data_IF_131953215807
#
_entry.id   IF_131953215807
#
_cell.length_a   1.000
_cell.length_b   1.000
_cell.length_c   1.000
_cell.angle_alpha   90.00
_cell.angle_beta   90.00
_cell.angle_gamma   90.00
#
_symmetry.space_group_name_H-M   'P 1'
#
loop_
_entity.id
_entity.type
_entity.pdbx_description
1 polymer ?
#
# COMPACT_ATOMS: atom_id res chain seq x y z
N UNK A 1 13.47 -6.24 29.79
CA UNK A 1 13.79 -7.18 29.16
C UNK A 1 14.80 -8.20 30.74
N UNK A 2 14.41 -9.89 30.60
CA UNK A 2 14.92 -10.62 31.76
C UNK A 2 16.00 -11.40 30.68
N UNK A 3 16.98 -11.50 30.98
CA UNK A 3 18.21 -12.44 31.11
C UNK A 3 18.52 -13.15 32.42
N UNK A 4 18.87 -14.58 31.67
CA UNK A 4 18.65 -15.37 33.35
C UNK A 4 20.24 -15.81 32.42
N UNK A 5 21.36 -15.65 33.51
CA UNK A 5 22.57 -16.08 33.31
C UNK A 5 23.08 -16.76 34.33
N UNK A 6 24.34 -17.45 34.27
CA UNK A 6 25.21 -18.65 34.51
C UNK A 6 26.37 -17.54 35.16
N UNK A 7 26.93 -17.32 36.49
CA UNK A 7 28.47 -16.94 36.52
C UNK A 7 29.17 -18.00 37.29
N UNK A 8 30.37 -18.34 36.46
CA UNK A 8 31.53 -19.13 37.23
C UNK A 8 32.38 -18.02 37.56
N UNK A 9 32.74 -18.19 39.21
CA UNK A 9 33.77 -17.81 40.08
C UNK A 9 34.51 -18.56 40.52
N UNK A 10 35.82 -18.03 40.78
CA UNK A 10 36.92 -18.07 41.42
C UNK A 10 37.71 -17.57 42.74
N UNK A 11 37.58 -18.12 43.84
CA UNK A 11 37.85 -17.11 44.93
C UNK A 11 39.08 -16.64 44.91
N UNK A 12 39.77 -15.72 45.04
CA UNK A 12 40.67 -15.22 45.51
C UNK A 12 41.09 -15.33 46.93
N UNK A 13 41.74 -15.63 47.40
CA UNK A 13 42.83 -15.84 48.71
C UNK A 13 43.34 -14.43 49.55
N UNK A 14 43.80 -13.76 48.28
CA UNK A 14 44.76 -12.64 48.43
C UNK A 14 43.59 -11.42 49.16
N UNK A 15 42.41 -11.42 48.67
CA UNK A 15 41.41 -10.44 48.40
C UNK A 15 40.16 -10.55 49.41
N UNK A 16 40.23 -12.12 50.38
CA UNK A 16 39.02 -12.95 50.99
C UNK A 16 38.42 -11.80 52.21
N UNK A 17 39.37 -11.13 52.46
CA UNK A 17 39.34 -10.57 53.78
C UNK A 17 39.16 -8.81 53.32
N UNK A 18 38.42 -8.63 53.02
CA UNK A 18 37.80 -6.58 52.74
C UNK A 18 37.56 -6.72 51.51
N UNK A 19 37.85 -7.63 50.81
CA UNK A 19 36.86 -7.29 49.15
C UNK A 19 35.32 -7.44 49.31
N UNK A 20 35.05 -7.13 48.26
CA UNK A 20 33.23 -7.43 47.85
C UNK A 20 32.97 -8.64 48.08
N UNK A 21 31.55 -8.91 48.89
CA UNK A 21 31.35 -10.00 48.68
C UNK A 21 30.57 -10.58 47.09
N UNK A 22 30.20 -12.05 47.22
CA UNK A 22 29.50 -12.42 45.92
C UNK A 22 28.37 -11.93 45.62
N UNK A 23 27.45 -11.30 46.22
CA UNK A 23 25.95 -10.63 46.01
C UNK A 23 26.60 -9.54 45.21
N UNK A 24 27.67 -8.51 45.35
CA UNK A 24 28.23 -7.54 44.70
C UNK A 24 28.72 -7.90 43.25
N UNK A 25 29.09 -8.92 43.06
CA UNK A 25 29.67 -9.59 41.64
C UNK A 25 28.68 -10.01 41.33
N UNK A 26 26.91 -10.71 41.68
CA UNK A 26 25.99 -10.63 41.01
C UNK A 26 25.38 -9.77 40.53
N UNK A 27 25.29 -8.38 41.43
CA UNK A 27 24.73 -7.00 41.08
C UNK A 27 25.53 -6.61 39.68
N UNK A 28 27.01 -5.74 39.84
CA UNK A 28 27.33 -5.75 38.81
C UNK A 28 27.72 -6.57 37.33
N UNK A 29 27.33 -7.73 37.42
CA UNK A 29 27.17 -8.76 36.02
C UNK A 29 25.56 -8.40 35.88
N UNK A 30 24.83 -8.26 36.40
CA UNK A 30 23.69 -8.09 36.02
C UNK A 30 23.03 -6.74 35.22
N UNK A 31 24.07 -5.58 36.07
CA UNK A 31 23.98 -4.52 35.48
C UNK A 31 24.64 -4.29 34.51
N UNK A 32 25.57 -5.13 34.12
CA UNK A 32 26.59 -5.39 32.97
C UNK A 32 25.78 -5.56 31.94
N UNK A 33 25.11 -7.00 32.32
CA UNK A 33 24.21 -7.38 30.99
C UNK A 33 22.86 -6.55 30.85
N UNK A 34 22.26 -5.69 31.73
CA UNK A 34 20.96 -4.90 31.06
C UNK A 34 21.28 -4.11 30.50
N UNK A 35 22.65 -2.99 30.68
CA UNK A 35 23.36 -1.81 30.11
C UNK A 35 23.33 -2.84 28.36
N UNK A 36 24.51 -3.46 28.46
CA UNK A 36 24.97 -4.02 27.00
C UNK A 36 23.75 -4.38 26.54
N UNK A 37 22.50 -5.04 26.65
CA UNK A 37 21.16 -5.44 26.10
C UNK A 37 20.51 -4.49 25.77
N UNK A 38 20.42 -3.11 26.42
CA UNK A 38 19.87 -1.98 26.11
C UNK A 38 20.70 -1.08 25.56
N UNK A 39 22.16 -1.27 25.00
CA UNK A 39 22.87 -0.13 24.49
C UNK A 39 22.62 -0.79 22.71
N UNK A 40 21.87 -2.25 22.51
CA UNK A 40 21.63 -2.94 21.47
C UNK A 40 21.20 -1.91 20.49
N UNK A 41 21.49 -1.43 19.37
CA UNK A 41 20.84 -0.83 18.44
C UNK A 41 19.66 -1.91 17.94
N UNK A 42 19.26 -3.01 17.84
CA UNK A 42 18.17 -3.63 17.39
C UNK A 42 17.78 -5.00 18.79
N UNK A 43 16.83 -5.46 19.08
CA UNK A 43 16.38 -6.60 19.68
C UNK A 43 16.80 -7.86 19.23
N UNK A 44 17.07 -7.51 17.55
CA UNK A 44 17.38 -8.89 16.96
C UNK A 44 18.73 -9.20 16.94
N UNK A 45 19.61 -7.93 17.01
CA UNK A 45 20.97 -8.21 17.42
C UNK A 45 21.43 -9.01 18.82
N UNK A 46 20.56 -8.56 19.68
CA UNK A 46 20.78 -9.77 20.60
C UNK A 46 20.81 -10.89 20.55
N UNK A 47 19.45 -11.25 20.15
CA UNK A 47 18.86 -12.55 19.90
C UNK A 47 19.97 -13.28 18.64
N UNK A 48 20.33 -12.95 17.83
CA UNK A 48 21.50 -13.66 17.21
C UNK A 48 22.58 -14.28 17.64
N UNK A 49 23.62 -13.30 18.83
CA UNK A 49 24.43 -13.73 19.24
C UNK A 49 24.73 -13.26 20.66
N UNK A 50 24.04 -14.11 21.28
CA UNK A 50 23.59 -13.88 23.21
C UNK A 50 25.16 -13.42 23.94
N UNK A 51 26.08 -14.59 23.17
CA UNK A 51 27.71 -14.77 23.36
C UNK A 51 28.43 -12.91 23.38
N UNK A 52 27.94 -12.14 22.66
CA UNK A 52 28.61 -11.11 22.35
C UNK A 52 28.28 -10.26 23.64
N UNK A 53 27.01 -10.49 24.88
CA UNK A 53 27.06 -9.68 25.80
C UNK A 53 27.81 -10.23 26.64
N UNK A 54 28.35 -11.58 26.84
CA UNK A 54 29.43 -12.37 27.98
C UNK A 54 30.79 -11.62 27.55
N UNK A 55 30.55 -11.26 26.57
CA UNK A 55 32.44 -10.83 25.95
C UNK A 55 32.68 -9.26 26.55
N UNK A 56 31.58 -8.74 26.51
CA UNK A 56 31.58 -7.19 26.69
C UNK A 56 31.68 -6.58 28.25
N UNK A 57 31.02 -7.95 28.59
CA UNK A 57 30.83 -7.92 30.45
C UNK A 57 31.67 -7.83 31.24
N UNK A 58 32.68 -8.89 30.65
CA UNK A 58 33.67 -9.54 30.75
C UNK A 58 34.77 -8.47 30.48
N UNK A 59 34.91 -7.96 29.04
CA UNK A 59 36.03 -6.84 29.38
C UNK A 59 35.80 -5.58 29.77
N UNK A 60 34.43 -5.03 30.97
CA UNK A 60 34.52 -4.13 31.78
C UNK A 60 35.10 -4.50 32.88
N UNK A 61 35.37 -5.55 33.24
CA UNK A 61 36.49 -5.49 34.58
C UNK A 61 36.00 -5.39 35.77
N UNK A 62 34.78 -6.28 35.83
CA UNK A 62 33.63 -5.97 36.88
C UNK A 62 33.86 -6.87 38.77
N UNK A 63 35.17 -7.64 38.40
CA UNK A 63 35.86 -8.03 39.59
C UNK A 63 37.01 -7.55 39.70
N UNK A 64 36.63 -6.36 39.74
CA UNK A 64 37.88 -5.28 40.15
C UNK A 64 37.40 -4.90 41.92
N UNK A 65 38.43 -5.36 42.68
CA UNK A 65 37.82 -4.91 44.09
C UNK A 65 37.46 -6.04 44.53
N UNK A 66 36.79 -7.04 44.43
CA UNK A 66 36.27 -8.12 45.08
C UNK A 66 37.03 -9.00 45.25
N UNK A 67 36.21 -10.16 46.10
CA UNK A 67 36.96 -11.14 46.43
C UNK A 67 37.15 -12.52 45.34
N UNK A 68 36.71 -12.11 44.60
CA UNK A 68 36.44 -12.91 43.34
C UNK A 68 36.49 -12.82 42.07
N UNK A 69 37.14 -13.96 41.35
CA UNK A 69 37.51 -13.34 39.85
C UNK A 69 36.25 -13.95 39.00
N UNK A 70 36.16 -13.61 38.33
CA UNK A 70 35.32 -13.99 36.86
C UNK A 70 35.98 -14.82 35.83
N UNK A 71 35.43 -15.82 36.01
CA UNK A 71 36.30 -17.10 34.91
C UNK A 71 35.28 -17.24 34.01
N UNK A 72 33.96 -16.97 33.64
CA UNK A 72 32.96 -17.31 32.76
C UNK A 72 31.62 -16.33 32.96
N UNK A 73 30.58 -15.99 32.28
CA UNK A 73 30.02 -15.36 32.00
C UNK A 73 28.65 -16.19 31.14
N UNK A 74 27.70 -17.18 31.32
CA UNK A 74 27.34 -17.60 30.39
C UNK A 74 25.59 -17.15 30.32
N UNK A 75 25.07 -17.06 28.96
CA UNK A 75 23.66 -16.29 28.87
C UNK A 75 23.00 -17.92 28.62
N UNK A 76 21.85 -17.86 29.63
CA UNK A 76 21.07 -19.67 29.23
C UNK A 76 19.76 -18.46 28.72
N UNK A 77 19.34 -17.89 28.63
CA UNK A 77 17.97 -17.04 27.98
C UNK A 77 18.00 -15.73 28.28
N UNK A 78 17.40 -14.76 27.22
CA UNK A 78 17.50 -13.73 26.92
C UNK A 78 15.89 -12.89 26.52
N UNK A 79 14.80 -12.84 27.26
CA UNK A 79 13.79 -11.96 26.78
C UNK A 79 14.05 -10.25 26.63
N UNK A 80 13.99 -9.85 25.29
CA UNK A 80 14.10 -9.02 24.64
C UNK A 80 12.58 -7.68 24.88
N UNK A 81 11.25 -8.52 25.33
CA UNK A 81 10.55 -8.02 25.27
C UNK A 81 9.83 -7.82 23.93
N UNK A 82 8.78 -6.57 24.14
CA UNK A 82 8.02 -6.17 22.68
C UNK A 82 8.61 -5.52 21.88
N UNK A 83 8.94 -5.72 20.69
CA UNK A 83 9.91 -4.82 19.82
C UNK A 83 8.66 -3.74 18.92
N UNK A 84 8.59 -2.72 19.79
CA UNK A 84 7.72 -0.98 18.97
C UNK A 84 8.03 -0.82 18.30
N UNK A 85 9.81 -0.67 17.80
CA UNK A 85 10.07 -0.18 16.31
C UNK A 85 9.26 -1.27 15.35
N UNK A 86 9.64 -2.60 15.18
CA UNK A 86 8.43 -3.38 14.43
C UNK A 86 7.17 -3.18 14.28
N UNK A 87 6.61 -3.02 15.10
CA UNK A 87 5.14 -2.81 15.35
C UNK A 87 4.64 -1.42 15.11
N UNK A 88 5.52 -0.12 14.78
CA UNK A 88 5.47 1.03 14.23
C UNK A 88 5.30 0.91 12.90
N UNK A 89 6.08 0.04 12.45
CA UNK A 89 6.45 -0.10 10.96
C UNK A 89 5.90 -0.68 10.19
N UNK A 90 4.96 -1.75 10.67
CA UNK A 90 3.65 -2.19 10.51
C UNK A 90 2.71 -1.47 10.55
N UNK A 91 2.08 -0.53 11.45
CA UNK A 91 1.48 -0.25 11.68
C UNK A 91 1.15 1.58 10.85
N UNK A 92 2.50 1.71 10.51
CA UNK A 92 2.94 2.28 9.88
C UNK A 92 2.07 2.30 8.38
N UNK A 93 3.18 1.23 7.63
CA UNK A 93 2.42 0.15 6.50
C UNK A 93 0.88 -0.26 6.36
N UNK A 94 0.31 -0.62 7.53
CA UNK A 94 -0.91 -0.56 7.59
C UNK A 94 -1.61 0.48 7.02
N UNK A 95 -1.36 1.56 7.39
CA UNK A 95 -1.90 3.02 7.64
C UNK A 95 -1.33 3.26 5.82
N UNK A 96 -0.34 3.17 5.55
CA UNK A 96 -0.11 3.63 3.87
C UNK A 96 -1.12 2.90 2.75
N UNK A 97 -1.48 1.40 3.51
CA UNK A 97 -2.02 0.18 2.83
C UNK A 97 -3.35 1.03 2.65
N UNK A 98 -4.34 1.62 3.63
CA UNK A 98 -5.46 1.90 3.66
C UNK A 98 -5.12 3.20 2.71
N UNK A 99 -4.63 4.05 2.95
CA UNK A 99 -4.98 5.58 2.06
C UNK A 99 -4.64 5.24 0.32
N UNK A 100 -3.75 4.16 0.47
CA UNK A 100 -3.47 3.80 -1.32
C UNK A 100 -4.45 3.29 -1.69
N UNK A 101 -5.75 2.09 -0.94
CA UNK A 101 -6.78 1.99 -0.89
C UNK A 101 -8.04 2.68 -1.29
N UNK A 102 -8.33 3.71 -0.79
CA UNK A 102 -9.05 4.61 -0.41
C UNK A 102 -9.30 5.78 -1.83
N UNK A 103 -7.78 5.69 -2.06
CA UNK A 103 -7.76 6.48 -3.19
C UNK A 103 -7.57 5.90 -4.37
N UNK A 104 -7.26 4.37 -4.95
CA UNK A 104 -7.96 3.49 -5.38
C UNK A 104 -9.55 3.63 -5.72
N UNK A 105 -10.21 3.47 -4.80
CA UNK A 105 -11.74 3.57 -4.50
C UNK A 105 -12.51 5.04 -5.16
N UNK A 106 -11.89 6.46 -5.09
CA UNK A 106 -12.02 7.87 -5.14
C UNK A 106 -11.70 7.79 -6.68
N UNK A 107 -10.85 7.01 -7.05
CA UNK A 107 -10.56 7.38 -8.72
C UNK A 107 -11.65 6.41 -9.49
N UNK A 108 -12.13 4.96 -8.95
CA UNK A 108 -13.25 4.22 -9.52
C UNK A 108 -14.36 5.01 -9.48
N UNK A 109 -14.71 6.04 -8.24
CA UNK A 109 -15.81 6.87 -8.00
C UNK A 109 -16.17 7.86 -9.06
N UNK A 110 -14.91 8.68 -9.17
CA UNK A 110 -14.33 9.89 -10.00
C UNK A 110 -14.97 9.07 -11.47
N UNK A 111 -14.34 7.80 -11.89
CA UNK A 111 -14.65 7.22 -13.49
C UNK A 111 -16.21 7.05 -13.77
N UNK A 112 -17.12 6.78 -13.05
CA UNK A 112 -18.17 6.07 -12.78
C UNK A 112 -18.89 7.67 -13.26
N UNK A 113 -18.55 8.69 -12.39
CA UNK A 113 -19.24 9.70 -12.82
C UNK A 113 -18.66 10.68 -13.54
N UNK A 114 -18.13 10.31 -14.32
CA UNK A 114 -17.80 11.30 -15.64
C UNK A 114 -18.10 10.07 -16.83
N UNK A 115 -18.54 9.16 -16.12
CA UNK A 115 -18.96 7.82 -17.52
C UNK A 115 -20.76 8.81 -17.48
N UNK A 116 -21.19 8.52 -16.28
CA UNK A 116 -22.95 8.91 -16.32
C UNK A 116 -22.25 10.52 -16.71
N UNK A 117 -21.87 11.12 -16.53
CA UNK A 117 -21.96 12.48 -16.99
C UNK A 117 -21.60 12.44 -18.64
N UNK A 118 -20.87 12.13 -19.47
CA UNK A 118 -20.84 11.70 -20.49
C UNK A 118 -21.70 11.14 -21.59
N UNK A 119 -22.35 10.20 -20.65
CA UNK A 119 -23.90 9.40 -21.04
C UNK A 119 -24.61 10.63 -21.59
N UNK A 120 -25.16 11.17 -20.30
CA UNK A 120 -26.02 12.28 -20.43
C UNK A 120 -25.37 13.52 -21.04
N UNK A 121 -24.45 14.04 -21.23
CA UNK A 121 -23.85 14.68 -22.44
C UNK A 121 -24.13 14.07 -24.21
N UNK A 122 -24.29 13.29 -23.88
CA UNK A 122 -24.29 11.98 -25.20
C UNK A 122 -26.19 12.82 -25.89
N UNK A 123 -26.86 12.62 -24.93
CA UNK A 123 -28.31 12.58 -24.80
C UNK A 123 -28.97 13.68 -25.05
N UNK A 124 -27.60 14.54 -24.25
CA UNK A 124 -28.53 16.12 -24.60
C UNK A 124 -27.60 16.31 -26.04
N UNK A 125 -27.12 16.10 -26.22
CA UNK A 125 -26.55 16.56 -28.00
C UNK A 125 -27.45 15.68 -28.62
N UNK A 126 -27.85 14.24 -28.80
CA UNK A 126 -28.21 13.63 -29.43
C UNK A 126 -30.24 14.37 -29.39
N UNK A 127 -30.64 14.89 -28.28
CA UNK A 127 -31.81 15.02 -28.41
C UNK A 127 -31.62 16.79 -29.23
N UNK A 128 -30.35 17.51 -29.29
CA UNK A 128 -30.62 18.60 -30.35
C UNK A 128 -30.38 18.35 -31.52
N UNK A 129 -29.66 17.38 -31.90
CA UNK A 129 -29.74 16.59 -33.22
C UNK A 129 -31.18 16.39 -34.06
N UNK A 130 -31.89 16.03 -32.94
CA UNK A 130 -33.38 15.49 -33.34
C UNK A 130 -34.25 16.74 -33.49
N UNK A 131 -33.82 17.39 -32.86
CA UNK A 131 -34.34 18.97 -32.68
C UNK A 131 -34.15 19.84 -34.02
N UNK A 132 -32.64 20.17 -34.58
CA UNK A 132 -32.69 19.99 -35.86
C UNK A 132 -33.07 19.76 -37.03
N UNK A 133 -33.38 18.42 -37.18
CA UNK A 133 -33.27 17.53 -37.95
C UNK A 133 -34.83 17.88 -37.63
N UNK A 134 -35.97 17.51 -37.10
CA UNK A 134 -36.98 18.47 -37.14
C UNK A 134 -37.38 19.41 -38.03
N UNK A 135 -36.55 20.48 -38.16
CA UNK A 135 -36.71 21.67 -38.74
C UNK A 135 -36.89 21.23 -40.30
N UNK A 136 -35.78 20.65 -40.20
CA UNK A 136 -36.02 19.68 -42.38
C UNK A 136 -37.74 19.86 -42.81
N UNK A 137 -38.43 18.27 -42.17
CA UNK A 137 -39.46 17.83 -42.79
C UNK A 137 -40.62 19.30 -42.80
N UNK A 138 -40.42 20.26 -41.31
CA UNK A 138 -40.92 21.56 -41.04
C UNK A 138 -40.99 22.57 -42.52
N UNK A 139 -39.65 22.82 -42.76
CA UNK A 139 -39.34 23.61 -43.48
C UNK A 139 -39.62 23.31 -45.18
N UNK A 140 -39.80 21.23 -45.26
CA UNK A 140 -40.32 21.16 -46.41
C UNK A 140 -42.19 20.89 -46.91
N UNK A 141 -42.52 20.59 -45.78
CA UNK A 141 -44.14 21.36 -45.49
C UNK A 141 -44.76 22.41 -46.13
N UNK A 142 -43.82 23.78 -45.18
CA UNK A 142 -44.00 25.22 -45.51
C UNK A 142 -43.99 25.25 -46.81
N UNK A 143 -42.30 24.79 -47.78
CA UNK A 143 -42.21 24.82 -49.19
C UNK A 143 -43.04 24.38 -50.21
N UNK A 144 -44.04 23.13 -49.67
CA UNK A 144 -45.28 22.94 -49.87
C UNK A 144 -46.30 23.76 -50.47
N UNK A 145 -46.38 23.95 -48.98
CA UNK A 145 -47.34 25.15 -48.93
C UNK A 145 -47.45 26.47 -49.24
N UNK A 146 -46.53 27.20 -49.63
CA UNK A 146 -46.41 28.57 -50.19
C UNK A 146 -45.95 28.09 -51.95
N UNK A 147 -45.92 26.72 -52.07
CA UNK A 147 -46.03 26.79 -53.76
C UNK A 147 -44.62 26.71 -54.35
N UNK A 148 -43.68 26.61 -53.41
CA UNK A 148 -42.25 27.20 -53.94
C UNK A 148 -41.31 25.42 -54.15
N UNK A 149 -42.07 24.64 -54.00
CA UNK A 149 -41.93 23.34 -53.98
C UNK A 149 -42.80 22.65 -54.63
N UNK A 150 -43.16 21.98 -55.95
CA UNK A 150 -44.18 21.13 -56.24
C UNK A 150 -44.36 19.46 -55.82
N UNK A 151 -45.87 19.12 -56.18
CA UNK A 151 -45.76 17.47 -55.92
C UNK A 151 -45.03 16.62 -57.18
N UNK A 152 -44.84 16.94 -57.79
CA UNK A 152 -44.10 15.90 -59.01
C UNK A 152 -42.56 16.30 -58.03
N UNK A 153 -42.08 17.27 -57.80
CA UNK A 153 -40.53 17.66 -57.02
C UNK A 153 -40.74 16.58 -55.82
N UNK A 154 -41.70 16.25 -55.12
CA UNK A 154 -41.37 15.96 -53.97
C UNK A 154 -41.62 14.21 -54.11
N UNK A 155 -41.88 13.57 -55.40
CA UNK A 155 -41.99 12.47 -56.06
C UNK A 155 -40.56 11.95 -56.10
N UNK A 156 -40.08 13.33 -56.86
CA UNK A 156 -38.56 13.05 -57.43
C UNK A 156 -37.59 12.70 -56.15
N UNK A 157 -38.32 13.73 -55.29
CA UNK A 157 -37.04 13.51 -53.73
C UNK A 157 -37.48 12.30 -53.32
N UNK A 158 -38.56 11.26 -53.16
CA UNK A 158 -38.88 10.18 -52.43
C UNK A 158 -38.20 9.20 -53.70
N UNK A 159 -38.16 9.34 -54.22
CA UNK A 159 -37.70 8.26 -55.80
C UNK A 159 -35.78 8.37 -55.60
N UNK A 160 -35.37 9.23 -55.37
CA UNK A 160 -34.20 9.37 -55.16
C UNK A 160 -33.51 9.04 -53.84
N UNK A 161 -34.22 9.23 -52.55
CA UNK A 161 -34.37 8.30 -51.16
C UNK A 161 -34.47 6.94 -51.88
N UNK A 162 -35.19 6.22 -52.47
CA UNK A 162 -35.56 5.36 -52.54
C UNK A 162 -34.42 4.65 -53.09
N UNK A 163 -33.89 5.20 -54.29
CA UNK A 163 -32.77 4.25 -54.93
C UNK A 163 -31.25 4.40 -53.97
N UNK A 164 -31.87 5.46 -53.13
CA UNK A 164 -30.18 5.25 -52.22
C UNK A 164 -30.46 4.32 -51.02
N UNK A 165 -30.71 3.96 -50.77
CA UNK A 165 -31.53 3.35 -49.57
C UNK A 165 -31.21 1.67 -49.83
N UNK A 166 -31.74 1.38 -51.80
CA UNK A 166 -31.46 0.28 -52.10
C UNK A 166 -30.22 0.06 -52.62
N UNK A 167 -29.29 1.27 -52.87
CA UNK A 167 -27.93 1.07 -53.04
C UNK A 167 -26.82 0.98 -51.70
N UNK A 168 -27.57 1.35 -50.52
CA UNK A 168 -26.86 1.28 -49.14
C UNK A 168 -27.25 -0.21 -48.38
N UNK A 169 -28.83 -0.84 -49.14
CA UNK A 169 -28.79 -2.38 -48.65
C UNK A 169 -27.65 -3.33 -49.42
N UNK A 170 -27.87 -2.75 -50.63
CA UNK A 170 -27.07 -3.76 -51.77
C UNK A 170 -25.60 -4.01 -51.38
N UNK A 171 -24.70 -2.45 -50.73
CA UNK A 171 -23.47 -2.20 -50.65
C UNK A 171 -23.37 -2.98 -49.28
N UNK A 172 -24.32 -3.25 -47.97
CA UNK A 172 -24.21 -3.77 -46.98
C UNK A 172 -24.10 -5.39 -46.62
N UNK A 173 -25.09 -5.85 -48.09
CA UNK A 173 -24.72 -7.22 -48.23
C UNK A 173 -24.14 -7.48 -49.21
N UNK A 174 -22.91 -6.79 -49.52
CA UNK A 174 -21.90 -7.13 -50.19
C UNK A 174 -20.50 -6.87 -49.65
N UNK A 175 -20.68 -6.52 -48.33
CA UNK A 175 -19.65 -6.51 -47.39
C UNK A 175 -19.45 -8.06 -46.74
N UNK A 176 -18.24 -8.88 -47.36
CA UNK A 176 -18.74 -9.83 -46.42
C UNK A 176 -18.61 -10.35 -44.86
N UNK A 177 -19.32 -11.03 -44.52
CA UNK A 177 -19.57 -11.50 -43.00
C UNK A 177 -18.15 -12.34 -42.49
N UNK A 178 -16.99 -11.05 -42.50
CA UNK A 178 -15.87 -11.75 -41.86
C UNK A 178 -14.38 -11.43 -41.14
N UNK A 179 -14.25 -9.74 -41.67
CA UNK A 179 -13.79 -8.32 -41.27
C UNK A 179 -14.15 -8.01 -39.71
N UNK A 180 -14.46 -8.61 -38.98
CA UNK A 180 -13.91 -7.56 -37.92
C UNK A 180 -12.92 -8.46 -36.56
#
# INVERSE_FOLDING_TARGET
>A
PLATARVTVRANIDRLVGGAGEETIIARVGEGIVTTIGSANSHKEVLENPDRISKTVLEKGLDAGTAFEILSVDIADVDVGKNIGAQLQIDQAEADKKIAQAKAEERRAMAVAAEQENRALVEAMRAKLVEAQAQVPLALAEALRTGRLGVMDYYRLKNIEADTDMRESISRAAKPEGEE
#
